data_IF_065357273258
#
_entry.id   IF_065357273258
#
_cell.length_a   1.000
_cell.length_b   1.000
_cell.length_c   1.000
_cell.angle_alpha   90.00
_cell.angle_beta   90.00
_cell.angle_gamma   90.00
#
_symmetry.space_group_name_H-M   'P 1'
#
loop_
_entity.id
_entity.type
_entity.pdbx_description
1 polymer ?
#
# COMPACT_ATOMS: atom_id res chain seq x y z
N UNK A 1 -43.59 12.49 -45.17
CA UNK A 1 -43.89 13.98 -45.38
C UNK A 1 -44.04 14.44 -43.87
N UNK A 2 -43.01 15.19 -43.84
CA UNK A 2 -43.05 16.49 -42.73
C UNK A 2 -41.65 17.42 -43.03
N UNK A 3 -42.53 18.81 -43.13
CA UNK A 3 -41.43 20.05 -44.00
C UNK A 3 -40.97 20.43 -42.62
N UNK A 4 -39.86 20.50 -42.73
CA UNK A 4 -38.68 21.67 -42.21
C UNK A 4 -38.78 22.91 -42.88
N UNK A 5 -39.26 23.63 -42.57
CA UNK A 5 -38.81 25.36 -42.43
C UNK A 5 -39.22 25.99 -41.44
N UNK A 6 -38.67 26.36 -40.59
CA UNK A 6 -37.55 27.57 -41.17
C UNK A 6 -38.45 28.80 -40.08
N UNK A 7 -38.05 29.46 -38.72
CA UNK A 7 -38.07 31.00 -38.21
C UNK A 7 -36.44 31.15 -37.31
N UNK A 8 -36.26 32.32 -38.17
CA UNK A 8 -35.51 33.40 -38.22
C UNK A 8 -34.29 33.24 -36.81
N UNK A 9 -32.83 33.40 -36.82
CA UNK A 9 -32.34 33.91 -35.88
C UNK A 9 -32.43 35.80 -36.18
N UNK A 10 -32.58 36.47 -35.24
CA UNK A 10 -31.57 37.79 -34.92
C UNK A 10 -30.44 37.69 -34.19
N UNK A 11 -29.04 38.64 -34.74
CA UNK A 11 -28.17 39.13 -34.33
C UNK A 11 -28.38 40.17 -33.82
N UNK A 12 -27.69 40.23 -32.40
CA UNK A 12 -27.59 41.86 -31.91
C UNK A 12 -27.26 41.33 -30.04
N UNK A 13 -26.71 41.81 -29.53
CA UNK A 13 -25.24 43.04 -29.29
C UNK A 13 -24.63 42.59 -28.39
N UNK A 14 -23.02 42.81 -28.90
CA UNK A 14 -22.21 41.84 -27.12
C UNK A 14 -22.15 43.44 -26.43
N UNK A 15 -22.01 43.58 -25.56
CA UNK A 15 -21.62 45.28 -24.61
C UNK A 15 -22.44 45.61 -23.86
N UNK A 16 -22.24 45.50 -22.70
CA UNK A 16 -22.14 46.25 -21.63
C UNK A 16 -22.75 46.48 -20.04
N UNK A 17 -22.34 46.21 -18.99
CA UNK A 17 -22.34 46.87 -17.60
C UNK A 17 -23.84 46.12 -16.74
N UNK A 18 -23.54 45.79 -15.51
CA UNK A 18 -24.50 45.36 -14.37
C UNK A 18 -23.67 44.97 -13.51
N UNK A 19 -23.21 45.76 -12.79
CA UNK A 19 -22.47 46.09 -11.34
C UNK A 19 -23.75 46.13 -10.55
N UNK A 20 -24.33 44.72 -9.60
CA UNK A 20 -24.89 45.04 -8.52
C UNK A 20 -24.96 43.68 -7.86
N UNK A 21 -24.14 43.97 -7.05
CA UNK A 21 -24.35 43.55 -5.24
C UNK A 21 -25.36 42.71 -4.75
N UNK A 22 -25.30 41.27 -4.52
CA UNK A 22 -25.70 40.61 -3.20
C UNK A 22 -25.37 38.58 -3.22
N UNK A 23 -25.49 38.79 -1.58
CA UNK A 23 -25.31 37.48 -1.13
C UNK A 23 -24.21 36.20 -1.25
N UNK A 24 -23.75 36.06 -0.12
CA UNK A 24 -23.19 34.61 0.49
C UNK A 24 -22.10 34.54 0.43
N UNK A 25 -21.16 35.03 1.04
CA UNK A 25 -19.87 34.49 1.48
C UNK A 25 -19.93 33.30 2.01
N UNK A 26 -19.91 31.98 1.39
CA UNK A 26 -19.88 30.57 1.44
C UNK A 26 -18.89 30.01 2.65
N UNK A 27 -19.44 30.75 4.03
CA UNK A 27 -18.87 30.03 5.09
C UNK A 27 -18.69 28.62 5.16
N UNK A 28 -18.35 27.45 3.91
CA UNK A 28 -18.48 26.34 4.01
C UNK A 28 -17.58 25.77 3.03
N UNK A 29 -16.24 26.46 2.71
CA UNK A 29 -15.71 25.55 1.94
C UNK A 29 -13.97 25.28 2.35
N UNK A 30 -13.62 24.71 3.52
CA UNK A 30 -12.98 23.90 4.10
C UNK A 30 -13.22 22.55 3.90
N UNK A 31 -13.18 22.08 2.61
CA UNK A 31 -13.10 20.72 2.65
C UNK A 31 -12.48 20.20 2.94
N UNK A 32 -11.71 19.89 3.84
CA UNK A 32 -11.05 18.95 4.99
C UNK A 32 -10.76 17.81 3.48
N UNK A 33 -9.26 17.85 2.87
CA UNK A 33 -9.01 16.94 2.03
C UNK A 33 -8.59 15.93 3.57
N UNK A 34 -9.46 15.21 3.87
CA UNK A 34 -9.53 13.89 4.61
C UNK A 34 -9.59 12.90 3.58
N UNK A 35 -9.00 12.57 2.39
CA UNK A 35 -8.81 11.48 1.54
C UNK A 35 -7.37 10.79 2.93
N UNK A 36 -8.00 10.13 4.57
CA UNK A 36 -7.68 9.12 4.87
C UNK A 36 -7.49 8.28 3.26
N UNK A 37 -6.05 8.38 2.74
CA UNK A 37 -5.68 7.08 1.79
C UNK A 37 -6.08 6.00 2.76
N UNK A 38 -7.29 4.90 2.95
CA UNK A 38 -7.08 3.97 3.14
C UNK A 38 -6.36 3.26 3.07
N UNK A 39 -5.22 2.85 3.78
CA UNK A 39 -4.15 2.24 3.78
C UNK A 39 -4.81 0.66 4.75
N UNK A 40 -5.57 -0.12 3.62
CA UNK A 40 -5.84 -1.15 3.09
C UNK A 40 -4.61 -1.70 3.35
N UNK A 41 -3.76 -2.05 4.39
CA UNK A 41 -2.68 -2.73 4.75
C UNK A 41 -3.35 -4.27 4.83
N UNK A 42 -2.96 -4.83 3.83
CA UNK A 42 -3.88 -6.00 3.65
C UNK A 42 -3.09 -6.46 4.76
N UNK A 43 -4.00 -7.07 5.94
CA UNK A 43 -3.89 -8.35 6.98
C UNK A 43 -3.03 -9.15 6.48
N UNK A 44 -2.16 -9.17 6.36
CA UNK A 44 -1.33 -10.32 5.92
C UNK A 44 -1.77 -11.40 7.18
N UNK A 45 -2.30 -12.69 6.51
CA UNK A 45 -2.49 -13.68 7.33
C UNK A 45 -0.92 -14.42 7.91
N UNK A 46 -0.76 -14.18 9.13
CA UNK A 46 1.08 -14.82 9.22
C UNK A 46 0.94 -15.94 9.91
N UNK A 47 1.67 -17.75 9.86
CA UNK A 47 1.96 -18.41 10.44
C UNK A 47 3.02 -18.26 11.74
N UNK A 48 2.99 -18.11 12.84
CA UNK A 48 4.17 -17.79 13.77
C UNK A 48 5.12 -19.45 13.46
N UNK A 49 6.40 -19.67 13.22
CA UNK A 49 6.80 -20.89 13.54
C UNK A 49 8.56 -20.70 14.00
N UNK A 50 9.16 -20.89 14.89
CA UNK A 50 10.34 -20.75 15.75
C UNK A 50 11.22 -21.29 15.25
N UNK A 51 12.46 -20.83 14.34
CA UNK A 51 13.58 -21.37 13.99
C UNK A 51 14.70 -20.58 13.99
N UNK A 52 15.58 -21.75 14.89
CA UNK A 52 17.05 -21.08 15.56
C UNK A 52 16.90 -20.05 17.38
N UNK A 53 15.88 -20.31 17.23
CA UNK A 53 15.01 -18.88 18.61
C UNK A 53 14.68 -18.15 18.44
N UNK A 54 14.67 -17.44 16.65
CA UNK A 54 13.91 -16.59 16.55
C UNK A 54 12.43 -16.78 16.12
N UNK A 55 11.61 -16.33 16.33
CA UNK A 55 10.08 -15.99 15.68
C UNK A 55 9.81 -15.76 14.34
N UNK A 56 10.13 -16.28 13.34
CA UNK A 56 9.40 -16.10 12.05
C UNK A 56 7.82 -16.47 11.80
N UNK A 57 7.73 -14.86 10.85
CA UNK A 57 6.19 -15.12 10.21
C UNK A 57 6.03 -15.22 8.97
N UNK A 58 5.56 -16.32 8.58
CA UNK A 58 5.48 -16.57 6.97
C UNK A 58 3.82 -15.93 6.39
N UNK A 59 4.34 -15.48 5.42
CA UNK A 59 2.80 -15.22 4.80
C UNK A 59 2.20 -16.55 4.18
N UNK A 60 0.88 -16.57 4.16
CA UNK A 60 -0.21 -17.36 3.89
C UNK A 60 -0.31 -17.56 2.33
N UNK A 61 0.52 -16.42 2.13
CA UNK A 61 0.07 -16.39 0.23
C UNK A 61 1.55 -17.16 -0.35
N UNK A 62 2.48 -17.24 0.47
CA UNK A 62 3.83 -17.67 -0.05
C UNK A 62 3.68 -19.45 0.10
N UNK A 63 2.84 -19.61 1.24
CA UNK A 63 2.41 -20.99 1.43
C UNK A 63 1.78 -21.98 0.77
N UNK A 64 0.37 -21.09 -0.02
CA UNK A 64 -0.23 -21.49 -0.50
C UNK A 64 0.38 -21.58 -2.01
N UNK A 65 1.43 -20.34 -2.52
CA UNK A 65 1.40 -20.36 -3.69
C UNK A 65 2.68 -20.86 -4.29
N UNK A 66 3.86 -20.94 -3.66
CA UNK A 66 5.42 -21.58 -3.22
C UNK A 66 5.66 -22.08 -2.45
N UNK A 67 5.23 -22.99 -2.03
CA UNK A 67 5.53 -23.88 -0.60
C UNK A 67 6.41 -24.89 -0.80
N UNK A 68 7.80 -25.16 -1.82
CA UNK A 68 8.78 -25.99 -2.09
C UNK A 68 10.00 -24.85 -1.72
N UNK A 69 9.83 -23.43 -2.56
CA UNK A 69 10.31 -22.19 -2.68
C UNK A 69 10.47 -21.63 -1.34
N UNK A 70 9.00 -21.40 -0.40
CA UNK A 70 9.25 -21.17 0.53
C UNK A 70 10.04 -22.11 1.58
N UNK A 71 9.74 -23.22 1.26
CA UNK A 71 10.76 -24.64 2.63
C UNK A 71 11.96 -24.56 2.23
N UNK A 72 12.55 -23.91 1.05
CA UNK A 72 13.93 -24.28 0.90
C UNK A 72 14.47 -22.31 0.96
N UNK A 73 13.83 -21.89 1.22
CA UNK A 73 14.09 -20.33 2.10
C UNK A 73 14.25 -20.42 3.59
N UNK A 74 12.87 -21.01 4.20
CA UNK A 74 13.50 -21.20 5.31
C UNK A 74 14.69 -22.44 5.54
N UNK A 75 14.95 -23.35 5.16
CA UNK A 75 16.09 -23.62 5.23
C UNK A 75 17.13 -23.06 5.21
N UNK A 76 17.25 -22.01 3.87
CA UNK A 76 19.01 -21.48 3.87
C UNK A 76 18.70 -20.20 5.11
N UNK A 77 17.71 -19.63 5.53
CA UNK A 77 17.88 -18.85 6.34
C UNK A 77 18.26 -19.28 7.61
N UNK A 78 17.74 -20.79 8.12
CA UNK A 78 18.41 -21.60 9.25
C UNK A 78 19.80 -21.84 9.47
N UNK A 79 20.34 -22.05 8.51
CA UNK A 79 22.06 -21.92 8.37
C UNK A 79 22.30 -20.66 8.25
N UNK A 80 22.34 -19.56 7.97
CA UNK A 80 22.62 -18.16 8.12
C UNK A 80 22.29 -17.99 9.62
N UNK A 81 20.81 -18.17 10.37
CA UNK A 81 20.59 -17.46 11.72
C UNK A 81 22.01 -18.58 12.57
N UNK A 82 21.99 -20.08 12.50
CA UNK A 82 22.96 -20.85 13.09
C UNK A 82 24.35 -20.11 12.79
N UNK A 83 24.73 -19.50 11.49
CA UNK A 83 26.51 -18.82 11.20
C UNK A 83 26.45 -17.94 12.19
N UNK A 84 24.99 -17.10 12.40
CA UNK A 84 25.24 -15.89 13.68
C UNK A 84 25.06 -16.07 14.89
N UNK A 85 24.32 -17.14 15.54
CA UNK A 85 25.31 -18.09 16.60
C UNK A 85 26.41 -18.16 16.80
N UNK A 86 26.95 -18.88 15.96
CA UNK A 86 28.36 -19.20 16.27
C UNK A 86 29.46 -17.63 16.03
N UNK A 87 29.41 -16.50 15.35
CA UNK A 87 30.01 -15.47 15.48
C UNK A 87 29.80 -14.93 16.39
N UNK A 88 28.23 -14.60 16.53
CA UNK A 88 27.67 -13.06 17.52
C UNK A 88 27.75 -13.95 19.42
N UNK A 89 28.43 -12.98 20.31
CA UNK A 89 28.06 -13.46 21.79
C UNK A 89 26.97 -13.72 22.02
N UNK A 90 26.95 -14.79 23.07
CA UNK A 90 25.44 -15.52 23.56
C UNK A 90 24.61 -14.36 23.85
N UNK A 91 25.47 -13.21 24.88
CA UNK A 91 24.28 -12.26 25.03
C UNK A 91 23.77 -11.01 23.99
N UNK A 92 24.78 -11.18 23.02
CA UNK A 92 23.73 -10.11 22.00
C UNK A 92 22.97 -10.97 20.97
N UNK A 93 23.52 -12.25 20.83
CA UNK A 93 22.06 -13.36 20.28
C UNK A 93 21.03 -13.46 20.74
N UNK A 94 20.78 -13.64 22.48
CA UNK A 94 19.51 -13.43 23.08
C UNK A 94 18.98 -11.59 22.77
N UNK A 95 19.12 -11.16 22.49
CA UNK A 95 18.46 -9.31 22.16
C UNK A 95 18.12 -9.64 21.01
N UNK A 96 19.06 -10.27 20.13
CA UNK A 96 18.35 -10.33 18.89
C UNK A 96 17.28 -11.11 18.38
N UNK A 97 17.08 -12.02 19.04
CA UNK A 97 16.26 -13.16 19.22
C UNK A 97 14.60 -12.64 19.60
N UNK A 98 15.01 -11.39 20.20
CA UNK A 98 13.39 -10.73 20.20
C UNK A 98 13.16 -9.90 19.28
N UNK A 99 13.34 -9.79 18.37
CA UNK A 99 13.23 -9.39 16.93
C UNK A 99 12.42 -10.64 16.06
N UNK A 100 11.46 -9.96 15.87
CA UNK A 100 10.75 -11.41 14.42
C UNK A 100 11.08 -10.83 13.28
N UNK A 101 11.15 -11.88 12.26
CA UNK A 101 11.78 -11.93 11.52
C UNK A 101 10.46 -12.05 10.47
N UNK A 102 10.25 -11.47 9.20
CA UNK A 102 9.04 -11.85 7.97
C UNK A 102 9.61 -12.20 7.00
N UNK A 103 8.47 -13.03 6.25
CA UNK A 103 8.54 -13.79 4.76
C UNK A 103 7.35 -13.29 3.95
N UNK A 104 7.74 -12.09 3.39
CA UNK A 104 6.69 -11.45 2.71
C UNK A 104 7.07 -12.31 1.52
N UNK A 105 6.03 -12.17 0.52
CA UNK A 105 5.85 -12.27 -0.97
C UNK A 105 6.82 -10.95 -1.74
N UNK A 106 7.52 -11.09 -3.01
CA UNK A 106 7.81 -9.95 -4.01
C UNK A 106 7.08 -8.90 -3.53
N UNK A 107 7.53 -7.21 -3.38
CA UNK A 107 7.03 -6.53 -3.18
C UNK A 107 6.36 -5.91 -4.82
N UNK A 108 5.05 -5.72 -5.19
CA UNK A 108 4.87 -5.05 -6.21
C UNK A 108 5.92 -3.54 -6.96
N UNK A 109 6.55 -3.60 -8.00
CA UNK A 109 7.12 -2.32 -8.65
C UNK A 109 8.40 -2.31 -7.81
N UNK A 110 8.99 -3.18 -6.96
CA UNK A 110 10.52 -3.17 -6.58
C UNK A 110 10.97 -4.63 -6.86
N UNK A 111 11.88 -4.21 -8.15
CA UNK A 111 12.39 -5.13 -8.35
C UNK A 111 13.82 -5.72 -7.53
N UNK A 112 13.94 -7.41 -7.20
CA UNK A 112 15.02 -7.20 -6.29
C UNK A 112 16.65 -7.27 -6.69
N UNK A 113 17.25 -6.51 -5.93
CA UNK A 113 18.83 -6.01 -6.04
C UNK A 113 19.36 -6.92 -5.49
N UNK A 114 20.50 -7.70 -6.67
CA UNK A 114 21.62 -8.78 -5.75
C UNK A 114 22.62 -7.68 -5.98
#
# INVERSE_FOLDING_TARGET
MKRLRHVTRPIGCPHLLGLALLAVITAGQIEAQRIVAAETTPVVVREPTVTHGWTLYLSRALLDQEPQRTGRAVELLGKQLQEIKRVVPPRAVSELQKVPLYFNPQYPKVAPRA
#
